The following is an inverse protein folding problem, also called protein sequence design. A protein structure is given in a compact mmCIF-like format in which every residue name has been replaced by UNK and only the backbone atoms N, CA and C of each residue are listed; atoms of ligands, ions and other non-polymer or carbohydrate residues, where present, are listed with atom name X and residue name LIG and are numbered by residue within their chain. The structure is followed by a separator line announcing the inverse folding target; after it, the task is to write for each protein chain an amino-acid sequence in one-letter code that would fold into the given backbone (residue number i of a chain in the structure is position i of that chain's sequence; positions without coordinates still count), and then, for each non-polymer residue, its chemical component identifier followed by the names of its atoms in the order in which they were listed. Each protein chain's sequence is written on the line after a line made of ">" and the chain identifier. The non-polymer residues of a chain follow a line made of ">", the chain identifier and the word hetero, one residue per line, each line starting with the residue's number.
data_IF_016498858860
#
_entry.id   IF_016498858860
#
_cell.length_a   1.000
_cell.length_b   1.000
_cell.length_c   1.000
_cell.angle_alpha   90.00
_cell.angle_beta   90.00
_cell.angle_gamma   90.00
#
_symmetry.space_group_name_H-M   'P 1'
#
loop_
_entity.id
_entity.type
_entity.pdbx_description
1 polymer ?
#
# COMPACT_ATOMS: atom_id res chain seq x y z
N UNK A 1 -1.47 -0.15 20.95
CA UNK A 1 -1.86 0.19 21.72
C UNK A 1 -3.31 1.22 22.19
N UNK A 2 -4.36 0.43 21.75
CA UNK A 2 -5.65 1.35 21.39
C UNK A 2 -6.79 0.82 22.22
N UNK A 3 -6.36 -0.19 23.31
CA UNK A 3 -7.24 -0.87 24.62
C UNK A 3 -7.70 -0.64 25.65
N UNK A 4 -6.98 1.02 25.54
CA UNK A 4 -7.04 1.26 26.58
C UNK A 4 -8.28 2.92 27.00
N UNK A 5 -8.51 3.06 25.97
CA UNK A 5 -9.57 4.24 25.48
C UNK A 5 -10.04 3.65 24.21
N UNK A 6 -11.52 3.54 24.63
CA UNK A 6 -12.48 2.95 23.48
C UNK A 6 -12.69 3.91 22.08
N UNK A 7 -12.33 4.81 21.67
CA UNK A 7 -11.46 5.50 20.95
C UNK A 7 -11.20 4.86 19.26
N UNK A 8 -11.91 5.25 18.13
CA UNK A 8 -11.60 4.52 17.45
C UNK A 8 -10.31 4.93 16.55
N UNK A 9 -9.65 3.96 16.00
CA UNK A 9 -8.08 4.25 15.28
C UNK A 9 -8.62 5.43 14.50
N UNK A 10 -7.24 5.77 13.88
CA UNK A 10 -7.03 6.48 12.75
C UNK A 10 -7.92 5.93 11.62
N UNK A 11 -7.46 4.12 11.15
CA UNK A 11 -8.45 3.44 9.95
C UNK A 11 -9.52 3.78 10.18
N UNK A 12 -9.99 3.20 11.45
CA UNK A 12 -11.47 3.27 11.66
C UNK A 12 -12.27 4.51 11.34
N UNK A 13 -11.41 5.50 11.47
CA UNK A 13 -12.28 7.22 11.26
C UNK A 13 -11.70 6.89 9.78
N UNK A 14 -10.90 6.63 8.65
CA UNK A 14 -10.87 7.08 7.35
C UNK A 14 -11.80 5.77 6.88
N UNK A 15 -11.85 5.03 7.16
CA UNK A 15 -13.37 4.58 6.61
C UNK A 15 -14.48 4.48 6.90
N UNK A 16 -15.04 4.75 8.14
CA UNK A 16 -16.14 5.89 8.51
C UNK A 16 -16.23 7.03 7.77
N UNK A 17 -15.20 7.62 7.23
CA UNK A 17 -15.17 9.28 6.12
C UNK A 17 -15.65 8.69 4.80
N UNK A 18 -14.89 7.60 4.23
CA UNK A 18 -15.02 7.15 3.22
C UNK A 18 -16.38 6.31 2.82
N UNK A 19 -17.00 5.42 3.91
CA UNK A 19 -18.81 4.88 3.92
C UNK A 19 -20.04 6.41 3.84
N UNK A 20 -19.67 7.39 4.59
CA UNK A 20 -20.35 8.99 4.31
C UNK A 20 -20.46 9.15 2.93
N UNK A 21 -18.86 9.23 2.46
CA UNK A 21 -18.82 9.97 0.85
C UNK A 21 -19.74 9.04 -0.29
N UNK A 22 -19.33 7.42 0.51
CA UNK A 22 -20.45 6.38 -0.93
C UNK A 22 -22.09 6.37 -0.78
N UNK A 23 -22.05 6.31 0.53
CA UNK A 23 -23.68 6.11 0.82
C UNK A 23 -24.37 7.77 0.79
N UNK A 24 -24.15 8.19 1.48
CA UNK A 24 -24.89 9.46 2.06
C UNK A 24 -24.26 11.31 0.21
N UNK A 25 -23.02 11.19 0.54
CA UNK A 25 -22.69 12.53 -0.42
C UNK A 25 -22.87 11.84 -2.06
N UNK A 26 -22.56 10.59 -2.62
CA UNK A 26 -22.47 10.30 -3.96
C UNK A 26 -24.13 10.16 -4.30
N UNK A 27 -24.78 10.17 -3.70
CA UNK A 27 -26.39 10.38 -3.62
C UNK A 27 -26.70 11.73 -4.51
N UNK A 28 -25.80 12.86 -4.63
CA UNK A 28 -25.76 14.10 -5.23
C UNK A 28 -25.73 14.21 -6.30
N UNK A 29 -24.67 13.43 -6.86
CA UNK A 29 -24.98 13.31 -8.16
C UNK A 29 -24.06 14.10 -8.84
N UNK A 30 -24.00 13.68 -10.22
CA UNK A 30 -23.09 15.02 -11.07
C UNK A 30 -22.07 15.00 -10.79
N UNK A 31 -20.86 16.05 -11.01
CA UNK A 31 -19.62 16.67 -10.47
C UNK A 31 -19.31 16.01 -9.12
N UNK A 32 -20.02 16.11 -8.19
CA UNK A 32 -20.29 16.07 -6.93
C UNK A 32 -19.95 14.55 -6.11
N UNK A 33 -20.94 13.90 -6.83
CA UNK A 33 -21.33 12.24 -6.71
C UNK A 33 -20.05 11.58 -7.23
N UNK A 34 -19.15 12.48 -8.88
CA UNK A 34 -18.21 11.87 -8.94
C UNK A 34 -16.60 11.95 -8.13
N UNK A 35 -16.51 13.16 -7.64
CA UNK A 35 -15.68 13.93 -6.63
C UNK A 35 -15.57 13.00 -5.11
N UNK A 36 -17.03 12.83 -4.73
CA UNK A 36 -17.09 11.94 -3.35
C UNK A 36 -16.75 10.76 -3.77
N UNK A 37 -16.77 9.93 -4.76
CA UNK A 37 -16.56 8.23 -5.49
C UNK A 37 -14.81 8.72 -5.61
N UNK A 38 -14.17 9.32 -6.00
CA UNK A 38 -12.33 9.92 -6.11
C UNK A 38 -12.33 9.91 -4.33
N UNK A 39 -12.63 10.40 -4.03
CA UNK A 39 -12.04 11.01 -2.47
C UNK A 39 -12.56 9.41 -1.76
N UNK A 40 -13.35 8.83 -1.89
CA UNK A 40 -13.65 7.90 -1.02
C UNK A 40 -12.63 6.36 -1.76
N UNK A 41 -12.49 6.43 -2.99
CA UNK A 41 -11.16 5.90 -3.13
C UNK A 41 -9.78 6.07 -2.87
N UNK A 42 -9.49 7.30 -2.67
CA UNK A 42 -8.25 7.46 -1.90
C UNK A 42 -8.28 7.44 -0.28
N UNK A 43 -9.21 7.47 0.19
CA UNK A 43 -9.27 7.04 1.67
C UNK A 43 -9.18 5.45 2.11
N UNK A 44 -10.20 4.92 0.71
CA UNK A 44 -9.50 3.65 1.19
C UNK A 44 -8.04 3.08 0.91
N UNK A 45 -7.45 3.33 0.15
CA UNK A 45 -6.26 3.72 0.22
C UNK A 45 -5.31 3.93 1.68
N UNK A 46 -5.49 4.74 2.03
CA UNK A 46 -5.06 5.20 3.11
C UNK A 46 -5.59 4.73 4.38
N UNK A 47 -6.77 3.49 4.15
CA UNK A 47 -6.83 2.63 5.07
C UNK A 47 -5.82 1.49 5.10
N UNK A 48 -6.19 0.78 3.99
CA UNK A 48 -4.73 -0.04 3.59
C UNK A 48 -3.75 0.29 4.33
N UNK A 49 -3.26 1.66 4.24
CA UNK A 49 -1.68 2.04 4.44
C UNK A 49 -1.87 1.81 5.48
N UNK A 50 -2.89 2.44 6.44
CA UNK A 50 -2.68 2.32 8.15
C UNK A 50 -2.97 0.63 9.16
N UNK A 51 -3.81 0.21 7.64
CA UNK A 51 -4.16 -1.26 8.80
C UNK A 51 -2.72 -2.15 7.96
N UNK A 52 -1.71 -1.76 7.07
CA UNK A 52 -0.72 -2.54 6.49
C UNK A 52 0.34 -3.17 7.53
N UNK A 53 0.83 -4.28 7.54
CA UNK A 53 1.52 -5.12 8.67
C UNK A 53 2.81 -5.92 7.92
N UNK A 54 2.67 -5.46 6.38
CA UNK A 54 3.68 -6.46 5.58
C UNK A 54 5.07 -5.38 5.23
N UNK A 55 5.04 -4.61 5.62
CA UNK A 55 6.41 -3.61 5.34
C UNK A 55 7.51 -3.76 5.98
N UNK A 56 7.28 -4.23 6.84
CA UNK A 56 8.43 -4.90 7.48
C UNK A 56 9.25 -6.60 6.91
N UNK A 57 8.52 -7.25 6.14
CA UNK A 57 8.82 -8.18 4.79
C UNK A 57 9.39 -7.80 3.73
N UNK A 58 8.97 -6.44 3.42
CA UNK A 58 9.52 -6.14 2.42
C UNK A 58 11.17 -5.40 3.09
N UNK A 59 11.39 -4.89 3.71
CA UNK A 59 12.33 -4.52 4.78
C UNK A 59 13.47 -5.35 4.48
N UNK A 60 12.79 -6.23 5.08
CA UNK A 60 13.67 -7.95 5.35
C UNK A 60 14.52 -8.74 4.14
N UNK A 61 13.29 -8.44 3.14
CA UNK A 61 13.43 -9.01 1.86
C UNK A 61 15.12 -8.07 1.08
N UNK A 62 15.59 -7.12 1.63
CA UNK A 62 16.41 -6.34 0.98
C UNK A 62 17.75 -6.63 1.61
N UNK A 63 17.63 -6.98 3.18
CA UNK A 63 18.91 -7.98 3.39
C UNK A 63 19.58 -8.66 2.61
N UNK A 64 18.77 -9.88 1.76
CA UNK A 64 19.02 -10.57 1.55
C UNK A 64 19.99 -9.91 0.59
N UNK A 65 19.71 -9.33 0.10
CA UNK A 65 20.35 -7.90 -1.52
C UNK A 65 21.74 -7.26 -0.94
N UNK A 66 21.80 -7.60 0.74
CA UNK A 66 22.36 -6.18 1.25
C UNK A 66 22.59 -4.55 0.92
N UNK A 67 21.14 -4.53 0.67
CA UNK A 67 21.20 -3.34 0.16
C UNK A 67 19.93 -2.29 1.73
N UNK A 68 19.95 -1.22 1.73
CA UNK A 68 19.22 -0.90 3.01
C UNK A 68 17.76 -0.02 2.46
N UNK A 69 17.22 -0.04 1.14
CA UNK A 69 16.19 0.78 0.65
C UNK A 69 16.49 0.35 -0.55
N UNK A 70 15.71 0.61 -1.21
CA UNK A 70 14.84 1.01 -2.22
C UNK A 70 15.60 1.99 -3.50
N UNK A 71 16.50 2.90 -2.69
CA UNK A 71 17.55 3.74 -3.81
C UNK A 71 18.97 2.89 -3.70
N UNK A 72 19.22 2.21 -2.63
CA UNK A 72 20.33 1.43 -2.93
C UNK A 72 19.95 0.34 -3.77
N UNK A 73 18.81 -0.83 -3.54
CA UNK A 73 18.67 -1.41 -4.89
C UNK A 73 18.53 -0.88 -5.99
N UNK A 74 18.17 0.24 -6.44
CA UNK A 74 18.19 0.97 -7.48
C UNK A 74 20.02 1.34 -8.18
N UNK A 75 20.62 1.75 -7.01
CA UNK A 75 22.04 2.12 -7.08
C UNK A 75 22.74 0.55 -8.01
N UNK A 76 22.46 -0.36 -7.05
CA UNK A 76 22.81 -1.47 -6.71
C UNK A 76 22.87 -2.10 -8.22
N UNK A 77 21.73 -2.26 -9.01
CA UNK A 77 21.24 -2.73 -9.90
C UNK A 77 22.04 -1.59 -11.40
N UNK A 78 21.70 -0.46 -11.54
CA UNK A 78 22.68 0.25 -12.29
C UNK A 78 24.41 0.26 -12.15
N UNK A 79 24.49 -0.11 -11.29
CA UNK A 79 25.93 -0.44 -11.23
C UNK A 79 26.54 -1.75 -11.31
N UNK A 80 25.45 -2.64 -11.97
CA UNK A 80 25.88 -4.29 -11.75
C UNK A 80 26.04 -4.95 -10.62
N UNK A 81 26.59 -4.66 -9.71
CA UNK A 81 26.64 -4.95 -8.76
C UNK A 81 25.76 -6.83 -8.16
N UNK A 82 24.54 -7.11 -8.78
CA UNK A 82 23.48 -7.84 -9.02
C UNK A 82 23.65 -8.72 -9.66
N UNK A 83 24.26 -8.28 -11.14
CA UNK A 83 23.92 -9.27 -12.27
C UNK A 83 24.44 -10.53 -12.06
N UNK A 84 24.82 -11.16 -10.65
CA UNK A 84 25.25 -12.82 -10.74
C UNK A 84 23.99 -13.03 -10.21
N UNK A 85 23.08 -12.46 -9.48
CA UNK A 85 22.31 -12.99 -8.81
C UNK A 85 20.97 -12.64 -9.32
N UNK A 86 20.89 -12.60 -10.61
CA UNK A 86 19.25 -11.81 -11.49
C UNK A 86 17.79 -12.31 -10.36
N UNK A 87 18.24 -13.80 -10.09
CA UNK A 87 16.59 -14.06 -9.28
C UNK A 87 16.28 -13.99 -7.79
N UNK A 88 17.27 -13.52 -7.10
CA UNK A 88 17.14 -12.84 -5.72
C UNK A 88 16.42 -11.57 -6.42
N UNK A 89 17.22 -11.00 -6.69
CA UNK A 89 16.47 -9.38 -7.30
C UNK A 89 15.45 -9.14 -7.60
N UNK A 90 14.87 -10.31 -8.48
CA UNK A 90 13.31 -10.18 -9.15
C UNK A 90 12.27 -10.44 -7.55
N UNK A 91 12.97 -11.34 -6.84
CA UNK A 91 11.92 -12.37 -5.92
C UNK A 91 11.89 -10.78 -4.45
N UNK A 92 13.19 -9.72 -4.60
CA UNK A 92 13.13 -8.71 -3.73
C UNK A 92 12.05 -7.66 -4.29
N UNK A 93 11.95 -7.64 -5.86
CA UNK A 93 11.33 -6.84 -6.65
C UNK A 93 9.73 -6.98 -6.69
N UNK A 94 9.38 -8.61 -6.51
CA UNK A 94 7.96 -8.96 -7.05
C UNK A 94 7.64 -8.95 -5.37
N UNK A 95 8.14 -8.96 -4.44
CA UNK A 95 7.77 -8.61 -2.76
C UNK A 95 7.31 -7.07 -2.54
N UNK A 96 8.39 -6.19 -2.86
CA UNK A 96 8.01 -5.18 -3.72
C UNK A 96 6.69 -4.44 -3.91
N UNK A 97 6.42 -5.11 -4.90
CA UNK A 97 5.34 -5.01 -5.83
C UNK A 97 3.96 -5.04 -5.55
N UNK A 98 4.50 -6.63 -4.88
CA UNK A 98 3.07 -7.43 -4.64
C UNK A 98 2.49 -6.37 -3.41
N UNK A 99 3.39 -5.77 -2.48
CA UNK A 99 3.03 -5.07 -1.36
C UNK A 99 2.10 -3.98 -1.60
N UNK A 100 3.00 -2.42 -3.10
CA UNK A 100 2.30 -1.72 -3.51
C UNK A 100 1.30 -1.87 -3.93
N UNK A 101 1.24 -2.66 -4.63
CA UNK A 101 -0.42 -3.41 -5.16
C UNK A 101 -1.70 -3.80 -3.70
N UNK A 102 -1.23 -4.65 -2.92
CA UNK A 102 -2.05 -4.57 -2.06
C UNK A 102 -2.69 -3.62 -1.65
N UNK A 103 -2.22 -2.06 -1.49
CA UNK A 103 -2.24 -1.09 -0.65
C UNK A 103 -2.93 -0.04 -1.89
N UNK A 104 -2.68 -0.25 -3.22
CA UNK A 104 -2.94 0.90 -4.50
C UNK A 104 -4.06 0.05 -5.01
N UNK A 105 -3.75 -1.34 -4.81
CA UNK A 105 -5.40 -1.37 -6.00
C UNK A 105 -5.35 -2.97 -5.27
N UNK A 106 -5.60 -3.32 -4.63
CA UNK A 106 -5.74 -5.20 -4.17
C UNK A 106 -6.45 -6.19 -5.01
N UNK A 107 -7.00 -5.66 -6.04
CA UNK A 107 -7.65 -6.64 -7.29
C UNK A 107 -6.67 -7.17 -8.26
N UNK A 108 -5.58 -6.55 -8.19
CA UNK A 108 -4.24 -6.85 -9.12
C UNK A 108 -3.41 -8.23 -8.71
N UNK A 109 -3.09 -7.94 -7.45
CA UNK A 109 -2.92 -9.09 -6.77
C UNK A 109 -2.85 -10.52 -6.78
N UNK A 110 -4.52 -10.58 -7.03
CA UNK A 110 -5.10 -11.83 -7.14
C UNK A 110 -4.78 -12.09 -8.40
N UNK A 111 -4.12 -12.98 -9.41
CA UNK A 111 -3.78 -13.26 -10.50
C UNK A 111 -4.84 -14.50 -10.73
N UNK A 112 -5.59 -14.56 -11.83
CA UNK A 112 -6.76 -15.11 -12.09
C UNK A 112 -5.95 -16.77 -12.23
#
# INVERSE_FOLDING_TARGET
>A
MSELTGRPTSAELVAAVADFLDNDVRAAGGQIGFHARVAANVLRIVERELLDRTAETVRESFDGLGVDDEASLAQAIREGRLDDRPEDVLRVLRTLVRHRLSIDHPGYADER
#
